data_IF_038846843831
#
_entry.id   IF_038846843831
#
_cell.length_a   1.000
_cell.length_b   1.000
_cell.length_c   1.000
_cell.angle_alpha   90.00
_cell.angle_beta   90.00
_cell.angle_gamma   90.00
#
_symmetry.space_group_name_H-M   'P 1'
#
loop_
_entity.id
_entity.type
_entity.pdbx_description
1 polymer ?
#
# COMPACT_ATOMS: atom_id res chain seq x y z
N UNK A 1 30.41 -7.58 -36.16
CA UNK A 1 29.71 -6.08 -35.73
C UNK A 1 28.72 -6.53 -34.54
N UNK A 2 29.06 -6.49 -33.35
CA UNK A 2 27.82 -7.14 -32.44
C UNK A 2 27.33 -5.89 -31.70
N UNK A 3 26.51 -5.20 -31.90
CA UNK A 3 25.68 -4.26 -30.93
C UNK A 3 25.33 -4.91 -29.17
N UNK A 4 26.21 -4.13 -28.59
CA UNK A 4 26.15 -4.71 -27.39
C UNK A 4 24.74 -3.57 -26.98
N UNK A 5 23.50 -3.84 -26.53
CA UNK A 5 22.60 -3.22 -26.00
C UNK A 5 22.70 -3.61 -24.27
N UNK A 6 23.32 -2.02 -23.79
CA UNK A 6 23.64 -1.71 -22.66
C UNK A 6 22.23 -1.48 -21.99
N UNK A 7 21.64 -2.05 -21.33
CA UNK A 7 20.23 -1.90 -20.18
C UNK A 7 20.26 -2.92 -19.04
N UNK A 8 20.52 -2.04 -17.93
CA UNK A 8 19.25 -2.90 -16.35
C UNK A 8 20.83 -3.59 -15.92
N UNK A 9 21.30 -3.76 -14.98
CA UNK A 9 21.49 -4.19 -13.62
C UNK A 9 22.06 -3.27 -12.95
N UNK A 10 22.24 -2.37 -12.25
CA UNK A 10 23.06 -1.91 -11.12
C UNK A 10 22.65 -2.21 -9.81
N UNK A 11 22.74 -3.49 -10.21
CA UNK A 11 23.33 -4.14 -8.23
C UNK A 11 24.35 -4.91 -8.82
N UNK A 12 25.03 -4.39 -8.39
CA UNK A 12 26.52 -4.84 -8.71
C UNK A 12 26.61 -5.36 -7.08
N UNK A 13 26.83 -6.38 -6.90
CA UNK A 13 26.69 -7.74 -5.76
C UNK A 13 28.65 -7.03 -4.89
N UNK A 14 28.25 -6.99 -3.84
CA UNK A 14 29.35 -6.93 -2.40
C UNK A 14 28.73 -7.16 -1.27
N UNK A 15 28.23 -8.41 -1.30
CA UNK A 15 28.30 -9.13 0.13
C UNK A 15 29.48 -8.62 0.92
N UNK A 16 29.11 -8.87 2.61
CA UNK A 16 30.02 -8.01 3.41
C UNK A 16 29.82 -6.47 3.66
N UNK A 17 28.89 -6.24 3.90
CA UNK A 17 28.53 -4.83 4.84
C UNK A 17 26.95 -4.90 5.04
N UNK A 18 26.35 -4.61 6.16
CA UNK A 18 24.81 -4.78 6.34
C UNK A 18 23.68 -4.54 4.85
N UNK A 19 23.46 -5.46 5.13
CA UNK A 19 22.02 -5.18 3.46
C UNK A 19 21.19 -3.97 3.56
N UNK A 20 21.98 -3.44 2.41
CA UNK A 20 21.47 -1.83 1.47
C UNK A 20 20.10 -3.15 0.73
N UNK A 21 19.21 -2.77 1.21
CA UNK A 21 17.97 -3.72 0.51
C UNK A 21 17.31 -2.53 -0.30
N UNK A 22 17.15 -2.57 -1.56
CA UNK A 22 16.62 -1.54 -2.79
C UNK A 22 15.25 -1.98 -2.00
N UNK A 23 14.57 -0.97 -2.63
CA UNK A 23 13.20 -1.45 -2.89
C UNK A 23 12.29 -2.55 -3.63
N UNK A 24 12.08 -3.52 -2.81
CA UNK A 24 11.70 -4.77 -3.15
C UNK A 24 10.82 -4.36 -4.23
N UNK A 25 10.86 -5.10 -5.26
CA UNK A 25 9.92 -5.25 -6.46
C UNK A 25 8.93 -6.05 -6.33
N UNK A 26 7.47 -5.83 -5.90
CA UNK A 26 6.49 -6.94 -4.83
C UNK A 26 5.53 -7.26 -6.13
N UNK A 27 5.74 -8.07 -7.43
CA UNK A 27 5.27 -7.55 -8.48
C UNK A 27 3.75 -8.88 -7.49
N UNK A 28 2.71 -8.38 -7.97
CA UNK A 28 1.59 -9.11 -7.41
C UNK A 28 0.28 -8.37 -7.76
N UNK A 29 -0.72 -9.30 -8.04
CA UNK A 29 -2.31 -8.35 -8.04
C UNK A 29 -2.62 -7.54 -6.54
N UNK A 30 -2.87 -6.46 -7.10
CA UNK A 30 -3.55 -5.23 -5.42
C UNK A 30 -4.64 -5.95 -4.63
N UNK A 31 -4.46 -5.75 -3.36
CA UNK A 31 -5.23 -6.25 -2.23
C UNK A 31 -6.34 -5.60 -2.38
N UNK A 32 -7.18 -6.43 -2.55
CA UNK A 32 -9.12 -5.75 -2.76
C UNK A 32 -9.37 -5.28 -1.42
N UNK A 33 -9.37 -3.90 -1.79
CA UNK A 33 -10.07 -3.05 -1.12
C UNK A 33 -11.16 -2.14 -1.39
N UNK A 34 -12.09 -1.31 -0.86
CA UNK A 34 -13.28 -0.89 -0.87
C UNK A 34 -13.37 0.36 0.32
N UNK A 35 -14.07 1.55 -0.34
CA UNK A 35 -14.61 2.05 0.81
C UNK A 35 -15.51 3.11 0.20
N UNK A 36 -16.29 2.84 0.98
CA UNK A 36 -18.12 3.47 0.74
C UNK A 36 -18.71 3.02 -0.70
N UNK A 37 -18.10 1.61 -1.06
CA UNK A 37 -18.66 1.02 -2.40
C UNK A 37 -17.59 1.21 -3.63
N UNK A 38 -16.59 1.72 -3.33
CA UNK A 38 -15.74 2.54 -4.43
C UNK A 38 -14.60 2.13 -4.32
N UNK A 39 -13.76 1.25 -5.32
CA UNK A 39 -12.49 0.67 -5.39
C UNK A 39 -11.17 1.45 -5.77
N UNK A 40 -10.42 1.97 -5.46
CA UNK A 40 -9.81 3.22 -5.58
C UNK A 40 -8.62 2.49 -6.90
N UNK A 41 -8.21 1.19 -6.81
CA UNK A 41 -7.15 1.03 -7.95
C UNK A 41 -8.16 0.29 -8.88
N UNK A 42 -9.50 0.23 -9.04
CA UNK A 42 -10.42 -0.12 -10.12
C UNK A 42 -10.29 0.79 -10.38
N UNK A 43 -10.86 2.26 -9.72
CA UNK A 43 -11.34 3.34 -10.76
C UNK A 43 -10.22 4.20 -11.37
N UNK A 44 -8.45 3.50 -11.20
CA UNK A 44 -7.62 4.10 -11.12
C UNK A 44 -6.46 3.03 -11.99
N UNK A 45 -7.30 2.77 -12.85
CA UNK A 45 -6.94 1.45 -13.33
C UNK A 45 -6.02 2.12 -15.15
N UNK A 46 -4.95 2.17 -15.64
CA UNK A 46 -4.19 2.80 -16.45
C UNK A 46 -2.55 3.80 -15.63
N UNK A 47 -3.43 4.28 -14.25
CA UNK A 47 -2.36 5.03 -13.86
C UNK A 47 -1.55 4.55 -12.83
N UNK A 48 -0.20 5.45 -12.21
CA UNK A 48 0.25 4.91 -11.44
C UNK A 48 -0.45 5.17 -10.16
N UNK A 49 -0.61 4.52 -9.02
CA UNK A 49 -1.15 4.44 -8.02
C UNK A 49 -0.27 4.69 -6.94
N UNK A 50 -0.46 5.94 -6.12
CA UNK A 50 0.84 5.92 -4.76
C UNK A 50 -0.55 6.41 -3.90
N UNK A 51 0.24 5.30 -2.90
CA UNK A 51 -0.58 5.49 -1.44
C UNK A 51 -0.18 6.48 -0.30
N UNK A 52 -0.23 7.59 -0.03
CA UNK A 52 0.05 8.58 1.32
C UNK A 52 1.31 9.39 0.56
N UNK A 53 1.47 10.40 0.21
CA UNK A 53 2.02 11.83 -0.20
C UNK A 53 1.44 13.21 -0.89
N UNK A 54 1.47 14.14 0.06
CA UNK A 54 1.27 15.50 -1.09
C UNK A 54 2.30 16.01 -0.76
N UNK A 55 3.41 16.12 -0.89
CA UNK A 55 4.77 17.12 -0.97
C UNK A 55 5.53 16.51 -2.18
N UNK A 56 5.60 15.38 -2.20
CA UNK A 56 6.34 14.99 -3.48
C UNK A 56 5.04 15.21 -4.69
N UNK A 57 3.80 14.90 -4.89
CA UNK A 57 2.89 15.13 -5.34
C UNK A 57 3.44 16.43 -6.46
N UNK A 58 2.89 17.91 -5.20
CA UNK A 58 4.06 18.94 -6.44
C UNK A 58 4.89 19.08 -7.60
N UNK A 59 5.71 17.77 -6.44
CA UNK A 59 7.19 18.39 -7.56
C UNK A 59 6.71 17.70 -8.62
N UNK A 60 6.44 16.31 -8.89
CA UNK A 60 6.11 15.79 -9.60
C UNK A 60 5.18 16.06 -10.98
N UNK A 61 4.18 16.84 -10.80
CA UNK A 61 3.28 17.78 -11.40
C UNK A 61 3.92 18.51 -11.97
N UNK A 62 4.77 19.65 -11.46
CA UNK A 62 5.81 20.77 -11.68
C UNK A 62 6.36 20.05 -13.23
N UNK A 63 7.13 18.96 -12.88
CA UNK A 63 7.73 18.25 -13.92
C UNK A 63 6.80 17.37 -15.35
N UNK A 64 5.74 17.44 -15.22
CA UNK A 64 4.79 17.30 -16.31
C UNK A 64 3.76 15.65 -16.32
N UNK A 65 4.43 14.98 -15.12
CA UNK A 65 3.42 13.82 -14.69
C UNK A 65 2.23 13.64 -14.41
N UNK A 66 1.75 14.25 -15.08
CA UNK A 66 0.19 14.46 -14.42
C UNK A 66 -0.51 13.33 -14.22
N UNK A 67 -0.03 11.99 -14.53
CA UNK A 67 -0.83 10.27 -14.81
C UNK A 67 -0.29 9.46 -13.75
N UNK A 68 -0.46 10.48 -12.40
CA UNK A 68 -0.05 9.71 -11.72
C UNK A 68 -1.91 10.08 -10.44
N UNK A 69 -1.65 9.24 -9.86
CA UNK A 69 -2.76 9.10 -8.80
C UNK A 69 -2.28 8.79 -7.41
N UNK A 70 -2.68 10.07 -6.43
CA UNK A 70 -2.10 10.09 -5.13
C UNK A 70 -3.45 9.83 -4.14
N UNK A 71 -3.56 8.91 -3.54
CA UNK A 71 -4.86 8.86 -2.32
C UNK A 71 -3.92 8.36 -0.81
N UNK A 72 -4.27 8.44 -0.01
CA UNK A 72 -4.47 8.24 1.35
C UNK A 72 -5.19 7.36 2.19
N UNK A 73 -4.76 6.61 2.83
CA UNK A 73 -5.49 5.53 3.52
C UNK A 73 -5.52 6.41 5.00
N UNK A 74 -6.86 6.75 5.83
CA UNK A 74 -6.56 7.59 7.21
C UNK A 74 -7.03 6.51 8.06
N UNK A 75 -6.45 6.08 9.38
CA UNK A 75 -6.66 5.27 10.63
C UNK A 75 -8.04 5.48 11.12
N UNK A 76 -8.28 4.58 11.59
CA UNK A 76 -9.29 4.88 12.13
C UNK A 76 -8.94 5.42 14.05
N UNK A 77 -9.51 6.24 14.18
CA UNK A 77 -9.20 6.80 16.05
C UNK A 77 -9.56 7.91 16.11
N UNK A 78 -9.92 8.01 17.76
CA UNK A 78 -10.93 9.57 17.99
C UNK A 78 -10.32 11.14 17.26
N UNK A 79 -9.06 11.18 17.58
CA UNK A 79 -8.16 12.56 16.83
C UNK A 79 -8.17 11.96 15.40
N UNK A 80 -8.34 11.16 14.58
CA UNK A 80 -8.05 11.11 13.16
C UNK A 80 -9.83 11.42 12.78
N UNK A 81 -11.29 10.75 13.07
CA UNK A 81 -12.02 11.49 12.91
C UNK A 81 -12.59 12.93 12.74
N UNK A 82 -12.30 13.11 13.74
CA UNK A 82 -12.30 14.74 13.99
C UNK A 82 -11.26 15.71 13.41
N UNK A 83 -10.17 15.11 12.84
CA UNK A 83 -9.70 15.80 11.80
C UNK A 83 -9.94 16.00 11.11
N UNK A 84 -10.64 14.52 10.14
CA UNK A 84 -10.84 14.56 8.85
C UNK A 84 -11.26 15.34 7.68
N UNK A 85 -11.94 16.32 8.11
CA UNK A 85 -12.33 17.59 7.45
C UNK A 85 -11.40 18.93 7.12
N UNK A 86 -10.49 18.62 8.18
CA UNK A 86 -9.41 19.72 8.61
C UNK A 86 -8.03 18.85 7.04
N UNK A 87 -8.41 17.46 7.46
CA UNK A 87 -7.19 16.59 6.11
C UNK A 87 -7.74 16.48 4.82
N UNK A 88 -9.29 16.60 4.68
CA UNK A 88 -9.64 16.74 3.53
C UNK A 88 -9.43 18.24 3.14
N UNK A 89 -9.76 19.27 3.58
CA UNK A 89 -9.65 20.65 3.80
C UNK A 89 -7.82 20.58 2.82
N UNK A 90 -6.89 19.90 3.68
CA UNK A 90 -5.54 20.61 3.22
C UNK A 90 -5.02 19.65 2.22
N UNK A 91 -5.33 18.72 2.29
CA UNK A 91 -4.93 17.47 1.35
C UNK A 91 -5.29 17.39 -0.21
N UNK A 92 -4.96 17.64 -1.37
CA UNK A 92 -5.11 17.60 -2.62
C UNK A 92 -5.05 16.66 -3.12
N UNK A 93 -5.64 15.73 -2.70
CA UNK A 93 -5.59 14.29 -3.02
C UNK A 93 -6.95 14.00 -2.26
N UNK A 94 -7.55 12.27 -2.68
CA UNK A 94 -8.64 11.81 -2.26
C UNK A 94 -7.68 11.31 -0.16
N UNK A 95 -8.69 11.15 0.66
CA UNK A 95 -8.13 10.57 1.76
C UNK A 95 -9.40 9.75 2.52
N UNK A 96 -9.32 8.43 2.13
CA UNK A 96 -10.01 7.29 1.94
C UNK A 96 -9.81 7.07 3.99
N UNK A 97 -11.20 7.28 4.64
CA UNK A 97 -11.22 7.10 5.92
C UNK A 97 -11.68 5.85 5.97
N UNK A 98 -11.04 4.72 7.15
CA UNK A 98 -11.32 3.62 7.44
C UNK A 98 -12.29 3.53 8.49
N UNK A 99 -13.83 3.02 8.32
CA UNK A 99 -14.63 3.18 8.73
C UNK A 99 -14.98 2.20 9.51
N UNK A 100 -15.42 2.44 10.95
CA UNK A 100 -15.49 2.14 12.18
C UNK A 100 -16.85 0.71 11.75
N UNK A 101 -16.56 -0.42 11.66
CA UNK A 101 -17.69 -1.54 11.52
C UNK A 101 -17.91 -1.49 13.18
N UNK A 102 -19.44 -0.83 13.46
CA UNK A 102 -20.23 -1.20 15.12
C UNK A 102 -20.08 -3.19 15.15
N UNK A 103 -18.62 -3.09 15.97
CA UNK A 103 -18.99 -4.61 16.82
C UNK A 103 -20.37 -4.76 17.31
N UNK A 104 -21.57 -5.42 16.90
CA UNK A 104 -22.55 -5.80 17.37
C UNK A 104 -22.11 -6.59 18.88
N UNK A 105 -22.08 -6.03 19.87
CA UNK A 105 -21.87 -6.21 20.93
C UNK A 105 -23.59 -7.20 21.50
N UNK A 106 -23.71 -8.07 21.03
CA UNK A 106 -25.10 -8.79 21.64
C UNK A 106 -24.87 -8.92 23.06
N UNK A 107 -24.74 -8.58 24.03
CA UNK A 107 -25.24 -8.59 25.37
C UNK A 107 -26.05 -9.88 25.64
N UNK A 108 -25.48 -10.79 25.42
CA UNK A 108 -26.14 -11.85 25.96
C UNK A 108 -26.49 -11.82 27.50
N UNK A 109 -27.39 -11.15 27.82
CA UNK A 109 -27.64 -10.92 29.08
C UNK A 109 -27.81 -12.04 29.81
N UNK A 110 -27.16 -12.27 30.97
CA UNK A 110 -27.12 -13.15 32.59
C UNK A 110 -26.91 -14.59 32.35
N UNK A 111 -25.51 -14.94 32.71
CA UNK A 111 -25.37 -15.96 33.67
C UNK A 111 -24.00 -16.06 34.20
N UNK A 112 -23.89 -15.81 35.68
CA UNK A 112 -22.74 -15.63 36.35
C UNK A 112 -21.62 -16.19 36.90
N UNK A 113 -21.32 -17.34 35.49
CA UNK A 113 -19.75 -17.90 35.38
C UNK A 113 -19.07 -17.49 34.80
N UNK A 114 -17.88 -16.94 34.99
CA UNK A 114 -16.84 -16.79 34.36
C UNK A 114 -15.89 -18.13 34.51
N UNK A 115 -16.07 -18.33 32.92
CA UNK A 115 -14.94 -19.50 31.99
C UNK A 115 -15.02 -19.33 31.00
N UNK A 116 -15.56 -18.61 30.20
CA UNK A 116 -15.85 -18.90 28.53
C UNK A 116 -15.02 -17.57 27.48
N UNK A 117 -14.98 -16.82 28.27
CA UNK A 117 -14.00 -15.49 27.42
C UNK A 117 -13.14 -15.75 26.79
N UNK A 118 -13.15 -17.01 25.33
CA UNK A 118 -12.04 -16.99 24.63
C UNK A 118 -12.83 -16.62 23.09
N UNK A 119 -13.75 -16.99 23.22
CA UNK A 119 -14.46 -17.20 21.46
C UNK A 119 -15.11 -15.57 21.16
N UNK A 120 -15.22 -14.63 22.40
CA UNK A 120 -15.86 -13.08 22.01
C UNK A 120 -15.16 -12.70 21.64
N UNK A 121 -13.49 -12.89 22.57
CA UNK A 121 -11.98 -12.34 22.45
C UNK A 121 -11.74 -12.35 21.09
N UNK A 122 -11.98 -13.21 20.35
CA UNK A 122 -11.40 -13.60 19.15
C UNK A 122 -12.37 -13.39 17.95
N UNK A 123 -13.52 -12.96 17.76
CA UNK A 123 -14.41 -12.17 17.14
C UNK A 123 -14.13 -10.27 17.09
N UNK A 124 -13.33 -9.95 18.26
CA UNK A 124 -13.44 -8.58 18.54
C UNK A 124 -12.06 -8.31 17.64
N UNK A 125 -11.19 -9.38 17.89
CA UNK A 125 -9.37 -9.45 17.03
C UNK A 125 -9.94 -9.10 15.07
N UNK A 126 -10.92 -10.53 14.84
CA UNK A 126 -11.11 -10.19 13.29
C UNK A 126 -11.47 -9.04 12.88
N UNK A 127 -12.06 -8.35 13.12
CA UNK A 127 -12.83 -7.15 12.77
C UNK A 127 -11.20 -6.13 12.74
N UNK A 128 -10.57 -6.24 13.31
CA UNK A 128 -9.24 -5.79 13.05
C UNK A 128 -8.50 -6.11 12.04
N UNK A 129 -8.39 -7.48 11.46
CA UNK A 129 -7.95 -8.31 10.21
C UNK A 129 -8.56 -7.55 8.69
N UNK A 130 -9.80 -7.39 9.03
CA UNK A 130 -10.85 -6.56 8.27
C UNK A 130 -10.75 -5.27 7.56
N UNK A 131 -9.35 -4.43 8.11
CA UNK A 131 -9.60 -2.66 8.21
C UNK A 131 -8.74 -3.34 7.01
N UNK A 132 -8.76 -1.83 6.13
CA UNK A 132 -7.90 -1.43 4.62
C UNK A 132 -6.62 -2.06 5.10
N UNK A 133 -5.98 -1.25 6.15
CA UNK A 133 -4.30 -2.01 6.45
C UNK A 133 -4.34 -3.51 6.78
N UNK A 134 -5.51 -4.10 7.35
CA UNK A 134 -5.05 -5.85 7.02
C UNK A 134 -5.41 -6.05 5.65
N UNK A 135 -6.04 -5.54 5.04
CA UNK A 135 -6.36 -6.00 2.94
C UNK A 135 -5.11 -5.68 2.49
N UNK A 136 -4.50 -4.72 2.99
CA UNK A 136 -3.33 -4.00 2.40
C UNK A 136 -1.95 -4.98 2.36
N UNK A 137 -1.86 -4.96 3.57
CA UNK A 137 -0.94 -5.69 4.11
C UNK A 137 0.06 -4.87 4.87
N UNK A 138 -0.04 -3.68 5.22
CA UNK A 138 0.91 -2.38 5.06
C UNK A 138 0.52 -1.65 6.51
N UNK A 139 1.70 -1.17 7.02
CA UNK A 139 1.24 -0.45 8.03
C UNK A 139 1.01 1.19 7.93
N UNK A 140 0.61 1.46 8.71
CA UNK A 140 0.40 3.47 8.02
C UNK A 140 1.24 4.38 7.97
N UNK A 141 2.21 4.46 8.24
CA UNK A 141 3.45 4.72 7.71
C UNK A 141 4.32 4.21 6.39
N UNK A 142 3.48 2.67 5.73
CA UNK A 142 4.23 2.07 4.47
C UNK A 142 3.92 3.26 3.51
N UNK A 143 4.40 3.30 2.17
CA UNK A 143 4.04 3.57 1.31
C UNK A 143 4.46 2.62 -0.02
N UNK A 144 2.44 2.88 -0.68
CA UNK A 144 2.44 1.79 -1.86
C UNK A 144 2.75 2.33 -3.11
N UNK A 145 3.22 1.76 -3.89
CA UNK A 145 2.99 1.59 -5.51
C UNK A 145 2.61 1.31 -6.18
N UNK A 146 1.90 0.73 -6.56
CA UNK A 146 1.11 0.45 -7.94
C UNK A 146 1.25 0.75 -9.42
N UNK A 147 2.14 -0.31 -10.08
CA UNK A 147 1.83 0.64 -11.88
C UNK A 147 0.79 0.43 -12.39
N UNK A 148 0.92 1.02 -14.00
CA UNK A 148 -0.34 0.95 -14.65
C UNK A 148 -1.69 -0.20 -14.74
N UNK A 149 -0.81 -0.94 -14.64
CA UNK A 149 -1.54 -2.52 -14.68
C UNK A 149 -2.49 -2.69 -13.37
N UNK A 150 -2.50 -1.93 -12.33
CA UNK A 150 -2.73 -2.15 -11.15
C UNK A 150 -2.07 -3.07 -10.13
N UNK A 151 -0.95 -3.44 -10.87
CA UNK A 151 0.04 -4.45 -9.63
C UNK A 151 1.02 -3.72 -8.66
N UNK A 152 0.74 -3.99 -7.54
CA UNK A 152 1.74 -3.78 -6.46
C UNK A 152 2.82 -3.57 -7.07
N UNK A 153 3.80 -2.90 -7.22
CA UNK A 153 5.25 -2.69 -7.59
C UNK A 153 6.08 -2.43 -6.69
N UNK A 154 5.80 -1.59 -5.69
CA UNK A 154 6.85 -1.34 -4.48
C UNK A 154 6.19 -1.38 -3.75
N UNK A 155 6.77 -1.71 -2.19
CA UNK A 155 6.10 -1.43 -0.80
C UNK A 155 7.36 -0.72 0.02
N UNK A 156 7.03 0.18 0.34
CA UNK A 156 8.28 0.78 0.84
C UNK A 156 7.67 0.80 2.36
N UNK A 157 8.52 -0.07 2.96
CA UNK A 157 8.52 0.56 4.49
C UNK A 157 9.23 1.07 5.45
N UNK A 158 9.32 1.65 6.74
CA UNK A 158 10.03 2.09 7.26
C UNK A 158 11.25 1.41 7.13
N UNK A 159 13.07 2.09 7.39
CA UNK A 159 13.07 3.40 6.73
C UNK A 159 12.62 3.93 6.09
N UNK A 160 12.86 3.22 4.61
CA UNK A 160 12.60 3.50 3.15
C UNK A 160 11.31 4.38 3.36
N UNK A 161 10.53 3.87 3.66
CA UNK A 161 9.10 4.84 3.42
C UNK A 161 9.54 6.49 4.55
N UNK A 162 10.46 6.67 4.42
CA UNK A 162 10.88 7.88 5.10
C UNK A 162 11.25 9.18 3.95
N UNK A 163 9.95 10.08 4.17
CA UNK A 163 10.13 10.98 3.20
C UNK A 163 11.27 12.36 3.04
N UNK A 164 12.28 12.24 3.84
CA UNK A 164 13.40 12.38 3.83
C UNK A 164 14.36 12.71 2.67
N UNK A 165 14.19 10.86 2.48
CA UNK A 165 14.92 9.99 1.67
C UNK A 165 14.36 10.09 0.09
N UNK A 166 15.26 9.89 -0.88
CA UNK A 166 14.93 9.49 -2.01
C UNK A 166 14.52 8.62 -2.67
N UNK A 167 14.01 7.66 -1.68
CA UNK A 167 13.46 6.02 -2.13
C UNK A 167 12.34 6.21 -2.49
N UNK A 168 10.81 6.58 -2.24
CA UNK A 168 9.86 7.30 -2.68
C UNK A 168 9.78 7.40 -3.70
N UNK A 169 10.45 8.31 -4.27
CA UNK A 169 10.56 9.42 -5.43
C UNK A 169 11.12 8.45 -6.30
N UNK A 170 12.31 7.92 -6.32
CA UNK A 170 13.17 6.53 -7.02
C UNK A 170 11.94 5.81 -7.46
N UNK A 171 11.33 4.95 -6.29
CA UNK A 171 9.85 4.22 -6.77
C UNK A 171 9.29 4.47 -7.44
N UNK A 172 8.18 5.62 -7.34
CA UNK A 172 7.29 6.32 -8.08
C UNK A 172 7.82 6.20 -9.66
N UNK A 173 9.29 7.21 -10.04
CA UNK A 173 9.85 7.01 -11.02
C UNK A 173 10.21 6.27 -12.17
N UNK A 174 10.34 5.02 -10.79
CA UNK A 174 10.65 3.75 -11.40
C UNK A 174 9.15 3.08 -12.24
N UNK A 175 8.38 2.90 -11.22
CA UNK A 175 6.80 2.69 -11.36
C UNK A 175 6.11 3.58 -13.36
N UNK A 176 6.49 4.82 -13.18
CA UNK A 176 6.24 5.23 -14.27
C UNK A 176 6.58 5.48 -15.35
N UNK A 177 8.11 5.14 -15.35
CA UNK A 177 8.99 5.15 -16.56
C UNK A 177 9.21 3.58 -17.21
N UNK A 178 9.35 2.38 -16.49
CA UNK A 178 10.02 1.74 -16.71
C UNK A 178 9.28 -0.14 -16.69
N UNK A 179 7.28 0.49 -16.03
CA UNK A 179 6.63 -0.81 -16.19
C UNK A 179 7.47 -1.85 -15.33
N UNK A 180 7.67 -1.87 -14.13
CA UNK A 180 8.54 -2.54 -13.08
C UNK A 180 7.93 -4.15 -13.10
N UNK A 181 6.34 -4.16 -13.26
CA UNK A 181 6.48 -5.52 -13.54
C UNK A 181 6.21 -6.41 -14.88
N UNK A 182 6.53 -5.78 -16.13
CA UNK A 182 6.51 -6.15 -17.47
C UNK A 182 4.91 -5.60 -18.13
N UNK A 183 4.42 -5.93 -18.93
CA UNK A 183 3.56 -5.78 -19.83
C UNK A 183 2.25 -6.04 -19.47
N UNK A 184 0.90 -5.50 -19.46
CA UNK A 184 -0.22 -5.69 -18.46
C UNK A 184 -0.51 -7.55 -19.08
N UNK A 185 -1.05 -7.83 -18.64
CA UNK A 185 -1.97 -9.30 -18.52
C UNK A 185 -1.14 -10.65 -18.76
N UNK A 186 0.18 -10.68 -18.35
CA UNK A 186 0.59 -11.70 -18.03
C UNK A 186 0.88 -12.16 -16.57
N UNK A 187 -0.35 -12.10 -15.83
CA UNK A 187 -0.82 -12.62 -14.86
C UNK A 187 -0.94 -14.35 -15.02
N UNK A 188 -0.24 -15.06 -15.86
CA UNK A 188 -0.38 -16.58 -16.22
C UNK A 188 0.82 -16.98 -16.57
N UNK A 189 1.73 -17.44 -14.65
CA UNK A 189 3.02 -17.82 -14.70
C UNK A 189 3.29 -17.93 -12.86
N UNK A 190 3.46 -17.13 -12.52
CA UNK A 190 3.46 -17.41 -10.74
C UNK A 190 2.07 -17.45 -9.99
N UNK A 191 2.23 -19.40 -9.69
CA UNK A 191 1.48 -19.51 -8.37
C UNK A 191 1.63 -18.69 -7.77
N UNK A 192 0.49 -17.90 -7.21
CA UNK A 192 0.30 -17.03 -6.29
C UNK A 192 0.48 -17.74 -4.74
N UNK A 193 1.85 -17.87 -4.35
CA UNK A 193 2.33 -18.19 -3.38
C UNK A 193 2.23 -16.91 -2.82
N UNK A 194 1.92 -17.23 -1.20
CA UNK A 194 1.41 -15.63 -0.72
C UNK A 194 3.35 -15.10 -0.48
N UNK A 195 3.29 -13.88 -0.65
CA UNK A 195 4.67 -13.19 -0.60
C UNK A 195 5.24 -13.39 0.63
N UNK A 196 5.17 -13.72 1.88
CA UNK A 196 5.33 -14.02 2.95
C UNK A 196 6.43 -15.67 3.02
N UNK A 197 6.19 -16.15 2.37
CA UNK A 197 7.10 -17.62 2.23
C UNK A 197 8.19 -17.21 1.72
N UNK A 198 8.66 -15.92 1.35
CA UNK A 198 10.22 -15.68 1.22
C UNK A 198 11.17 -15.18 2.51
N UNK A 199 10.74 -14.85 3.23
CA UNK A 199 11.73 -14.65 4.50
C UNK A 199 11.43 -15.46 5.86
N UNK A 200 10.99 -16.66 5.47
CA UNK A 200 11.53 -17.74 6.56
C UNK A 200 12.63 -18.30 6.14
#
# INVERSE_FOLDING_TARGET
MSGLLQTAALCLVVSWLGSLTCAQETCGPPAYWEVEGRSPMAENKGKVVVMNLEALRQKLYSEGKTDIFFGAVNHWGWASWWYKSELERRANFPIYQVQKKPHPITLVNQDPISLYVTSVAKEALDSWSQDIWGKLHAAKDDILVYDRCGRLAYHLRLPRAYLGNSHTEEAIRAAYRQSPCGPCGTLAGETATPWYNKYL
#
